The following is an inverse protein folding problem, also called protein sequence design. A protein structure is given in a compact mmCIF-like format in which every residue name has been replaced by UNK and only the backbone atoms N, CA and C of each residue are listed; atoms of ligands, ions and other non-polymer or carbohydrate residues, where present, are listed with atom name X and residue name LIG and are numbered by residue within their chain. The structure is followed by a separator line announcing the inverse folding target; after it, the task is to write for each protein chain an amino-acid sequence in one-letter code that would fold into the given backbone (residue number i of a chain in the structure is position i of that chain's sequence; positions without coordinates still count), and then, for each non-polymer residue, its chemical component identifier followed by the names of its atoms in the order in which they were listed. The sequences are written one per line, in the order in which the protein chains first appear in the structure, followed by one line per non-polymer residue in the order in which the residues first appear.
data_IF_212760814750
#
_entry.id   IF_212760814750
#
_cell.length_a   1.000
_cell.length_b   1.000
_cell.length_c   1.000
_cell.angle_alpha   90.00
_cell.angle_beta   90.00
_cell.angle_gamma   90.00
#
_symmetry.space_group_name_H-M   'P 1'
#
loop_
_entity.id
_entity.type
_entity.pdbx_description
1 polymer ?
#
# COMPACT_ATOMS: atom_id res chain seq x y z
N UNK A 1 -12.25 9.04 -25.05
CA UNK A 1 -11.71 8.88 -23.86
C UNK A 1 -12.13 8.17 -22.75
N UNK A 2 -11.78 6.73 -22.25
CA UNK A 2 -12.56 6.32 -21.04
C UNK A 2 -11.97 6.89 -20.00
N UNK A 3 -12.70 7.63 -19.33
CA UNK A 3 -12.98 8.30 -17.89
C UNK A 3 -12.34 6.65 -17.14
N UNK A 4 -11.52 6.70 -15.94
CA UNK A 4 -11.26 5.79 -15.50
C UNK A 4 -12.11 6.13 -14.18
N UNK A 5 -12.94 5.18 -13.20
CA UNK A 5 -13.75 4.74 -12.43
C UNK A 5 -13.11 5.50 -11.18
N UNK A 6 -13.95 6.65 -10.27
CA UNK A 6 -13.15 7.07 -8.95
C UNK A 6 -12.93 5.84 -8.38
N UNK A 7 -11.62 6.01 -7.36
CA UNK A 7 -11.82 5.18 -6.49
C UNK A 7 -12.16 5.14 -5.21
N UNK A 8 -12.82 4.05 -4.54
CA UNK A 8 -13.69 3.56 -3.76
C UNK A 8 -13.27 4.54 -2.37
N UNK A 9 -14.05 5.19 -1.48
CA UNK A 9 -13.45 6.02 -0.83
C UNK A 9 -13.16 5.29 0.59
N UNK A 10 -13.19 4.01 0.59
CA UNK A 10 -12.82 3.05 1.69
C UNK A 10 -11.48 2.77 1.09
N UNK A 11 -10.92 2.41 0.23
CA UNK A 11 -10.02 2.45 -0.31
C UNK A 11 -8.89 3.24 0.02
N UNK A 12 -9.18 4.53 -0.19
CA UNK A 12 -8.40 5.81 0.37
C UNK A 12 -8.13 5.58 1.81
N UNK A 13 -9.26 5.44 2.39
CA UNK A 13 -8.99 5.64 4.03
C UNK A 13 -8.43 4.44 4.53
N UNK A 14 -8.15 3.29 3.64
CA UNK A 14 -7.21 2.22 4.04
C UNK A 14 -5.63 2.53 3.77
N UNK A 15 -5.50 3.36 3.27
CA UNK A 15 -3.90 3.86 2.31
C UNK A 15 -3.77 5.10 3.33
N UNK A 16 -4.69 5.77 4.00
CA UNK A 16 -4.28 6.69 4.86
C UNK A 16 -3.66 6.35 5.83
N UNK A 17 -4.83 5.29 6.44
CA UNK A 17 -4.33 4.14 7.84
C UNK A 17 -2.81 3.64 7.77
N UNK A 18 -2.72 3.36 6.38
CA UNK A 18 -1.04 2.59 6.69
C UNK A 18 -0.01 3.77 6.29
N UNK A 19 -0.52 4.41 5.57
CA UNK A 19 0.17 5.81 5.79
C UNK A 19 0.69 6.35 6.61
N UNK A 20 0.02 6.75 7.73
CA UNK A 20 -0.46 7.44 9.12
C UNK A 20 0.90 6.38 9.30
N UNK A 21 0.30 4.95 9.82
CA UNK A 21 1.43 3.81 10.69
C UNK A 21 2.78 4.18 10.57
N UNK A 22 3.19 4.19 8.82
CA UNK A 22 4.27 4.86 8.84
C UNK A 22 5.13 5.47 9.00
N UNK A 23 4.56 6.93 8.75
CA UNK A 23 4.66 8.50 8.55
C UNK A 23 5.02 8.37 10.59
N UNK A 24 4.11 7.78 11.64
CA UNK A 24 4.04 7.68 12.54
C UNK A 24 5.37 7.45 13.56
N UNK A 25 6.31 5.91 12.58
CA UNK A 25 7.34 5.80 13.05
C UNK A 25 8.89 6.02 12.47
N UNK A 26 8.26 7.22 12.39
CA UNK A 26 9.29 8.39 11.89
C UNK A 26 9.95 8.56 9.92
N UNK A 27 8.94 7.30 9.01
CA UNK A 27 9.50 7.03 7.80
C UNK A 27 8.93 8.48 7.06
N UNK A 28 9.23 8.41 5.77
CA UNK A 28 9.22 10.10 4.89
C UNK A 28 8.33 9.52 3.81
N UNK A 29 7.24 10.39 3.89
CA UNK A 29 5.97 10.02 2.91
C UNK A 29 6.57 10.10 1.47
N UNK A 30 7.19 10.99 0.74
CA UNK A 30 8.17 11.04 -0.12
C UNK A 30 9.10 10.09 -0.97
N UNK A 31 8.99 9.10 0.28
CA UNK A 31 9.96 7.38 -0.37
C UNK A 31 8.77 6.74 -0.38
N UNK A 32 7.87 6.72 0.02
CA UNK A 32 6.86 5.79 0.27
C UNK A 32 5.83 5.27 -1.58
N UNK A 33 5.65 4.12 -1.34
CA UNK A 33 5.27 3.80 -2.91
C UNK A 33 4.14 2.45 -2.17
N UNK A 34 3.04 2.47 -3.02
CA UNK A 34 2.12 1.69 -2.75
C UNK A 34 2.01 0.39 -4.08
N UNK A 35 2.42 -0.84 -3.27
CA UNK A 35 2.09 -1.78 -4.62
C UNK A 35 1.06 -2.52 -4.16
N UNK A 36 0.59 -2.84 -5.55
CA UNK A 36 -0.84 -3.76 -5.60
C UNK A 36 -0.72 -4.39 -6.86
N UNK A 37 -1.66 -5.40 -7.06
CA UNK A 37 -1.93 -6.35 -7.76
C UNK A 37 -1.86 -5.78 -9.10
N UNK A 38 -0.92 -6.55 -10.31
CA UNK A 38 -1.29 -5.39 -11.63
C UNK A 38 -2.85 -6.03 -12.40
N UNK A 39 -3.69 -7.06 -11.61
CA UNK A 39 -5.00 -7.01 -12.17
C UNK A 39 -6.22 -6.33 -11.15
N UNK A 40 -5.40 -5.14 -10.20
CA UNK A 40 -6.31 -4.41 -9.83
C UNK A 40 -6.55 -3.04 -10.54
N UNK A 41 -7.97 -2.76 -10.12
CA UNK A 41 -8.43 -1.14 -10.66
C UNK A 41 -7.23 -0.15 -10.43
N UNK A 42 -7.04 -0.28 -9.00
CA UNK A 42 -5.42 0.50 -8.81
C UNK A 42 -4.55 0.53 -9.86
N UNK A 43 -4.20 -0.22 -10.47
CA UNK A 43 -3.11 -0.92 -11.12
C UNK A 43 -3.02 0.23 -12.73
N UNK A 44 -4.38 0.73 -13.13
CA UNK A 44 -4.50 1.78 -13.95
C UNK A 44 -3.82 3.32 -13.74
N UNK A 45 -3.89 3.10 -12.30
CA UNK A 45 -3.39 5.17 -12.34
C UNK A 45 -2.06 4.65 -12.11
N UNK A 46 -1.38 5.79 -12.02
CA UNK A 46 0.42 6.12 -11.68
C UNK A 46 0.21 6.69 -10.37
N UNK A 47 -0.85 7.32 -9.95
CA UNK A 47 -0.85 8.47 -8.56
C UNK A 47 -2.34 7.87 -8.18
N UNK A 48 -1.88 7.89 -6.25
CA UNK A 48 -3.39 8.44 -5.56
C UNK A 48 -2.79 9.63 -5.03
N UNK A 49 -4.34 10.42 -5.06
CA UNK A 49 -4.18 11.87 -3.92
C UNK A 49 -4.50 10.60 -2.34
N UNK A 50 -3.94 11.70 -1.77
CA UNK A 50 -3.67 10.71 0.05
C UNK A 50 -3.82 12.21 1.07
N UNK A 51 -4.22 11.55 2.35
CA UNK A 51 -4.06 12.61 2.93
C UNK A 51 -2.95 13.27 3.60
N UNK A 52 -1.92 13.26 2.97
CA UNK A 52 -0.05 13.51 2.75
C UNK A 52 0.43 13.82 1.94
N UNK A 53 -0.38 13.72 0.51
CA UNK A 53 -0.20 13.83 -0.82
C UNK A 53 -0.16 13.24 -2.12
N UNK A 54 0.47 13.09 -2.94
CA UNK A 54 0.08 12.04 -4.13
C UNK A 54 1.28 10.89 -3.86
N UNK A 55 0.26 10.10 -3.64
CA UNK A 55 1.06 8.66 -3.19
C UNK A 55 1.39 8.12 -5.39
N UNK A 56 2.42 7.54 -5.22
CA UNK A 56 2.64 6.74 -6.60
C UNK A 56 2.37 5.14 -6.37
N UNK A 57 1.92 4.89 -7.30
CA UNK A 57 1.21 3.24 -7.83
C UNK A 57 2.18 2.98 -8.15
N UNK A 58 2.42 1.26 -7.88
CA UNK A 58 3.40 0.25 -8.35
C UNK A 58 2.66 -1.15 -8.52
N UNK A 59 3.12 -1.82 -9.52
CA UNK A 59 2.35 -2.95 -9.47
C UNK A 59 3.24 -4.38 -9.25
N UNK A 60 2.99 -5.07 -8.44
CA UNK A 60 4.08 -6.26 -8.24
C UNK A 60 3.76 -7.52 -8.82
N UNK A 61 4.45 -8.28 -9.36
CA UNK A 61 3.38 -9.64 -9.95
C UNK A 61 3.72 -10.83 -9.30
N UNK A 62 3.89 -10.22 -8.08
CA UNK A 62 4.04 -11.40 -7.02
C UNK A 62 2.63 -10.74 -5.92
N UNK A 63 2.47 -10.09 -6.00
CA UNK A 63 0.70 -9.47 -5.51
C UNK A 63 -0.41 -10.78 -6.01
N UNK A 64 -1.23 -11.39 -5.05
CA UNK A 64 -2.51 -11.62 -5.44
C UNK A 64 -3.50 -10.35 -5.06
N UNK A 65 -4.55 -10.65 -6.17
CA UNK A 65 -5.62 -9.72 -5.86
C UNK A 65 -6.44 -9.90 -4.73
N UNK A 66 -6.44 -8.77 -3.95
CA UNK A 66 -6.68 -8.19 -2.28
C UNK A 66 -5.90 -8.29 -1.81
N UNK A 67 -4.42 -8.12 -1.87
CA UNK A 67 -3.63 -7.94 -1.38
C UNK A 67 -2.85 -6.35 -1.99
N UNK A 68 -2.33 -5.28 -0.86
CA UNK A 68 -1.84 -4.69 -1.23
C UNK A 68 -0.99 -4.01 -0.44
N UNK A 69 0.22 -3.46 0.08
CA UNK A 69 1.03 -3.08 0.75
C UNK A 69 2.00 -1.44 0.30
N UNK A 70 2.17 -0.92 1.47
CA UNK A 70 3.11 0.11 1.48
C UNK A 70 4.66 0.30 1.31
N UNK A 71 5.24 -0.07 0.86
CA UNK A 71 7.15 -0.22 1.24
C UNK A 71 7.90 1.33 0.43
N UNK A 72 8.49 1.20 1.43
CA UNK A 72 9.51 2.43 1.35
C UNK A 72 10.95 2.04 0.28
N UNK A 73 10.75 3.13 -0.72
CA UNK A 73 12.01 2.82 -1.70
C UNK A 73 13.24 3.40 -0.93
N UNK A 74 13.77 2.39 -0.15
CA UNK A 74 15.44 2.44 -0.24
C UNK A 74 15.78 0.86 0.06
N UNK A 75 16.91 0.74 -0.18
CA UNK A 75 17.96 -0.25 0.59
C UNK A 75 18.38 0.06 1.69
N UNK A 76 17.70 0.11 2.62
CA UNK A 76 18.05 0.14 4.18
C UNK A 76 17.81 -0.96 4.72
N UNK A 77 18.38 -1.12 5.64
CA UNK A 77 18.34 -2.31 7.09
C UNK A 77 17.16 -1.99 7.25
N UNK A 78 16.58 -1.03 7.65
CA UNK A 78 15.09 -0.93 8.19
C UNK A 78 14.24 -0.25 6.59
N UNK A 79 13.22 -0.66 6.24
CA UNK A 79 12.57 -0.39 5.36
C UNK A 79 11.35 0.23 5.99
N UNK A 80 10.54 1.19 5.69
CA UNK A 80 8.62 1.44 6.12
C UNK A 80 7.92 0.17 5.32
N UNK A 81 7.57 -0.27 6.07
CA UNK A 81 6.29 -1.33 5.81
C UNK A 81 4.97 -1.25 6.78
N UNK A 82 3.72 -1.33 5.58
CA UNK A 82 2.84 -1.27 6.11
C UNK A 82 1.17 -2.57 4.88
N UNK A 83 1.05 -3.21 5.68
CA UNK A 83 0.01 -3.49 4.59
C UNK A 83 -1.49 -2.92 5.04
N UNK A 84 -1.95 -2.92 3.09
CA UNK A 84 -3.27 -1.71 2.78
C UNK A 84 -4.54 -2.88 2.88
N UNK A 85 -4.30 -3.35 2.42
CA UNK A 85 -4.89 -4.54 2.25
C UNK A 85 -4.92 -6.51 2.24
N UNK A 86 -5.49 -6.91 2.46
CA UNK A 86 -4.67 -8.94 2.84
C UNK A 86 -6.68 -9.42 2.72
N UNK A 87 -6.92 -10.64 2.12
CA UNK A 87 -7.78 -11.35 2.17
C UNK A 87 -7.84 -11.14 4.10
N UNK A 88 -8.93 -11.47 4.51
CA UNK A 88 -9.26 -11.87 5.66
C UNK A 88 -8.95 -13.48 6.08
N UNK A 89 -8.81 -14.49 5.26
CA UNK A 89 -8.10 -15.66 5.14
C UNK A 89 -6.55 -15.43 5.25
N UNK A 90 -5.76 -14.86 5.07
CA UNK A 90 -4.57 -14.97 5.30
C UNK A 90 -4.33 -14.18 6.61
N UNK A 91 -3.55 -15.40 6.86
CA UNK A 91 -2.75 -15.80 8.82
C UNK A 91 -1.62 -14.76 8.46
N UNK A 92 -1.73 -13.48 8.60
CA UNK A 92 -0.80 -12.09 9.11
C UNK A 92 -0.22 -12.15 9.97
N UNK A 93 -1.20 -12.32 10.95
CA UNK A 93 -0.94 -12.39 12.25
C UNK A 93 -0.06 -13.65 12.88
N UNK A 94 -0.19 -14.66 12.98
CA UNK A 94 0.41 -15.81 13.30
C UNK A 94 1.63 -15.75 12.68
N UNK A 95 2.29 -15.02 11.66
CA UNK A 95 4.16 -15.11 11.42
C UNK A 95 4.85 -13.75 12.05
N UNK A 96 4.17 -12.99 12.47
CA UNK A 96 4.29 -12.08 13.56
C UNK A 96 4.94 -12.57 14.91
N UNK A 97 3.90 -13.46 15.50
CA UNK A 97 4.55 -13.99 16.81
C UNK A 97 5.49 -15.29 16.91
N UNK A 98 5.73 -15.55 15.73
CA UNK A 98 6.57 -16.39 15.42
C UNK A 98 8.42 -15.83 15.28
N UNK A 99 8.47 -14.40 15.37
CA UNK A 99 9.64 -13.52 14.86
C UNK A 99 9.86 -12.65 16.49
N UNK A 100 8.78 -13.21 17.27
CA UNK A 100 9.64 -12.38 18.36
C UNK A 100 9.77 -13.06 19.50
#
# INVERSE_FOLDING_TARGET
MSTLSPIHPQAVQMINKALADVIRRGRKFERMKLYVCPRSELAQRSTIKTAFGDLRICTSEYLSKGYSYIREDLIAEEIGFAWVSYPKTANITDNRRKEA
#
